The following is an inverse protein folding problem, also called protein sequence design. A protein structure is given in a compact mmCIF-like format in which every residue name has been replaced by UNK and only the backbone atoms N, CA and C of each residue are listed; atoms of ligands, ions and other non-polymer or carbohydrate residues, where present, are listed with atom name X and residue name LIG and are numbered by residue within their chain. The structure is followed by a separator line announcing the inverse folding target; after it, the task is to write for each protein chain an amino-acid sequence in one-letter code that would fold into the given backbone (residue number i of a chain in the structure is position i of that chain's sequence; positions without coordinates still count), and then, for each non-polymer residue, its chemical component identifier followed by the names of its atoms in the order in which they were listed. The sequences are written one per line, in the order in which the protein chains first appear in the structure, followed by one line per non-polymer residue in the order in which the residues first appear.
data_IF_489348735673
#
_entry.id   IF_489348735673
#
_cell.length_a   1.000
_cell.length_b   1.000
_cell.length_c   1.000
_cell.angle_alpha   90.00
_cell.angle_beta   90.00
_cell.angle_gamma   90.00
#
_symmetry.space_group_name_H-M   'P 1'
#
loop_
_entity.id
_entity.type
_entity.pdbx_description
1 polymer ?
#
# COMPACT_ATOMS: atom_id res chain seq x y z
N UNK A 1 17.62 8.96 -15.65
CA UNK A 1 16.98 7.44 -15.52
C UNK A 1 15.57 7.91 -14.41
N UNK A 2 14.72 8.89 -14.78
CA UNK A 2 13.71 8.93 -13.64
C UNK A 2 12.70 7.46 -13.47
N UNK A 3 12.60 7.16 -12.73
CA UNK A 3 12.17 5.52 -12.36
C UNK A 3 10.94 5.59 -12.16
N UNK A 4 10.36 4.56 -13.19
CA UNK A 4 8.75 4.47 -12.63
C UNK A 4 8.21 5.22 -12.02
N UNK A 5 7.11 6.15 -12.27
CA UNK A 5 5.93 6.37 -11.69
C UNK A 5 5.12 5.47 -11.55
N UNK A 6 5.93 4.76 -10.63
CA UNK A 6 4.68 3.03 -10.22
C UNK A 6 3.49 3.87 -10.17
N UNK A 7 2.35 3.74 -11.01
CA UNK A 7 0.97 3.89 -10.68
C UNK A 7 0.03 3.69 -9.33
N UNK A 8 1.35 3.82 -8.44
CA UNK A 8 0.94 3.43 -6.75
C UNK A 8 -0.32 4.67 -6.06
N UNK A 9 -1.17 5.05 -6.73
CA UNK A 9 -1.87 5.94 -5.88
C UNK A 9 -3.02 5.62 -5.61
N UNK A 10 -3.20 4.90 -4.47
CA UNK A 10 -3.88 3.82 -3.51
C UNK A 10 -3.61 2.78 -3.78
N UNK A 11 -3.41 1.89 -2.47
CA UNK A 11 -3.40 0.22 -2.77
C UNK A 11 -5.21 0.51 -2.69
N UNK A 12 -6.22 -0.60 -3.49
CA UNK A 12 -7.54 -0.35 -3.49
C UNK A 12 -8.14 -0.76 -2.12
N UNK A 13 -9.02 -0.01 -1.69
CA UNK A 13 -9.39 -0.27 -0.20
C UNK A 13 -10.08 -1.50 -0.10
N UNK A 14 -9.79 -1.86 1.65
CA UNK A 14 -10.10 -3.44 1.15
C UNK A 14 -11.53 -3.68 1.35
N UNK A 15 -11.78 -4.62 0.35
CA UNK A 15 -13.00 -4.90 -0.59
C UNK A 15 -13.43 -3.51 -2.07
N UNK A 16 -12.58 -3.55 -2.44
CA UNK A 16 -12.70 -2.87 -3.75
C UNK A 16 -13.39 -3.68 -5.00
N UNK A 17 -14.84 -3.82 -4.90
CA UNK A 17 -15.72 -4.35 -5.97
C UNK A 17 -14.80 -4.43 -7.65
N UNK A 18 -14.16 -3.33 -7.98
CA UNK A 18 -13.28 -3.90 -8.90
C UNK A 18 -12.05 -4.76 -9.30
N UNK A 19 -11.41 -4.56 -8.12
CA UNK A 19 -10.30 -5.22 -8.05
C UNK A 19 -10.92 -6.85 -8.00
N UNK A 20 -12.28 -7.25 -7.26
CA UNK A 20 -12.72 -8.35 -6.66
C UNK A 20 -13.12 -9.31 -7.78
N UNK A 21 -13.91 -7.94 -8.86
CA UNK A 21 -14.37 -9.27 -10.21
C UNK A 21 -13.19 -8.84 -11.55
N UNK A 22 -12.39 -8.17 -11.54
CA UNK A 22 -11.52 -8.31 -12.67
C UNK A 22 -10.23 -9.48 -12.22
N UNK A 23 -9.99 -9.87 -13.47
CA UNK A 23 -8.53 -10.42 -13.38
C UNK A 23 -7.36 -9.92 -14.35
N UNK A 24 -6.50 -9.43 -13.98
CA UNK A 24 -5.34 -9.29 -14.57
C UNK A 24 -4.45 -10.29 -15.27
N UNK A 25 -4.28 -9.81 -16.55
CA UNK A 25 -3.24 -11.01 -17.61
C UNK A 25 -2.31 -11.98 -16.76
N UNK A 26 -1.56 -11.20 -15.64
CA UNK A 26 -0.82 -11.78 -15.11
C UNK A 26 -0.92 -13.27 -13.98
N UNK A 27 -2.11 -12.75 -13.52
CA UNK A 27 -3.23 -14.13 -12.76
C UNK A 27 -3.41 -14.65 -13.42
N UNK A 28 -3.57 -14.65 -14.74
CA UNK A 28 -5.05 -15.68 -15.60
C UNK A 28 -3.39 -16.13 -16.78
N UNK A 29 -2.70 -15.71 -16.68
CA UNK A 29 -1.32 -16.56 -17.22
C UNK A 29 -0.70 -17.82 -16.63
N UNK A 30 -0.44 -17.11 -15.20
CA UNK A 30 -0.03 -17.28 -13.83
C UNK A 30 -0.88 -19.09 -13.66
N UNK A 31 -1.66 -19.22 -13.68
CA UNK A 31 -3.07 -19.67 -13.70
C UNK A 31 -3.47 -20.81 -14.80
N UNK A 32 -2.85 -20.23 -15.71
CA UNK A 32 -3.13 -20.88 -17.21
C UNK A 32 -3.77 -22.87 -17.05
N UNK A 33 -2.39 -22.99 -16.30
CA UNK A 33 -3.17 -24.83 -16.22
C UNK A 33 -3.99 -25.12 -15.58
N UNK A 34 -4.33 -24.44 -13.89
CA UNK A 34 -5.42 -24.32 -13.22
C UNK A 34 -6.88 -24.54 -14.18
N UNK A 35 -6.65 -23.38 -14.64
CA UNK A 35 -7.83 -23.14 -15.45
C UNK A 35 -7.89 -24.23 -16.85
N UNK A 36 -7.41 -24.55 -17.06
CA UNK A 36 -7.81 -25.24 -18.70
C UNK A 36 -7.66 -23.89 -19.95
N UNK A 37 -6.55 -22.88 -19.79
CA UNK A 37 -6.51 -22.00 -20.54
C UNK A 37 -6.15 -22.68 -21.93
N UNK A 38 -7.44 -22.66 -22.55
CA UNK A 38 -6.86 -23.04 -24.13
C UNK A 38 -5.88 -22.42 -24.78
N UNK A 39 -5.70 -22.48 -25.95
CA UNK A 39 -4.50 -21.99 -26.62
C UNK A 39 -5.11 -20.83 -27.42
N UNK A 40 -6.58 -20.90 -27.91
CA UNK A 40 -6.98 -19.88 -28.61
C UNK A 40 -6.66 -18.74 -27.65
N UNK A 41 -7.57 -18.54 -26.54
CA UNK A 41 -7.69 -17.66 -25.43
C UNK A 41 -6.11 -17.09 -25.26
N UNK A 42 -4.82 -17.77 -24.71
CA UNK A 42 -3.39 -17.90 -24.62
C UNK A 42 -2.97 -17.17 -25.79
N UNK A 43 -3.32 -17.19 -27.00
CA UNK A 43 -3.00 -16.53 -28.36
C UNK A 43 -4.45 -14.85 -28.29
N UNK A 44 -4.80 -15.07 -28.32
CA UNK A 44 -6.17 -13.56 -27.69
C UNK A 44 -5.12 -12.84 -26.89
N UNK A 45 -5.02 -13.28 -25.48
CA UNK A 45 -4.57 -12.36 -24.41
C UNK A 45 -2.92 -11.89 -24.84
N UNK A 46 -2.69 -12.47 -25.49
CA UNK A 46 -0.42 -12.64 -25.74
C UNK A 46 -0.96 -11.26 -26.83
N UNK A 47 -2.15 -11.25 -27.80
CA UNK A 47 -1.71 -10.19 -28.94
C UNK A 47 -2.23 -8.88 -28.25
N UNK A 48 -3.83 -9.27 -27.86
CA UNK A 48 -4.26 -7.87 -26.89
C UNK A 48 -3.50 -7.28 -25.85
N UNK A 49 -2.51 -7.87 -25.27
CA UNK A 49 -1.59 -7.12 -24.52
C UNK A 49 -0.17 -7.07 -24.97
N UNK A 50 0.20 -7.23 -26.00
CA UNK A 50 0.97 -6.39 -26.89
C UNK A 50 0.07 -5.28 -28.10
N UNK A 51 -0.89 -5.43 -28.21
CA UNK A 51 -0.97 -4.30 -28.75
C UNK A 51 -1.35 -3.19 -27.43
N UNK A 52 -1.90 -3.57 -26.61
CA UNK A 52 -2.11 -3.06 -25.25
C UNK A 52 -0.58 -1.79 -25.06
N UNK A 53 0.55 -2.86 -24.65
CA UNK A 53 1.19 -1.84 -24.85
C UNK A 53 1.71 -1.13 -25.45
N UNK A 54 2.01 -1.46 -26.57
CA UNK A 54 2.45 -0.21 -27.70
C UNK A 54 1.35 1.34 -26.73
N UNK A 55 0.38 1.00 -27.44
CA UNK A 55 -0.65 2.21 -26.99
C UNK A 55 -0.44 2.71 -25.36
N UNK A 56 -0.62 2.12 -24.32
CA UNK A 56 0.04 2.28 -23.32
C UNK A 56 0.96 3.31 -23.55
N UNK A 57 2.13 3.18 -24.21
CA UNK A 57 3.70 3.55 -24.19
C UNK A 57 3.22 4.80 -24.78
N UNK A 58 2.59 5.22 -25.83
CA UNK A 58 2.11 6.49 -26.43
C UNK A 58 0.86 7.11 -25.28
N UNK A 59 0.47 6.42 -24.46
CA UNK A 59 -0.91 7.17 -23.55
C UNK A 59 0.11 7.82 -22.54
N UNK A 60 1.34 6.97 -21.88
CA UNK A 60 1.99 7.51 -20.95
C UNK A 60 2.88 8.68 -21.11
N UNK A 61 3.67 8.59 -22.33
CA UNK A 61 4.52 9.85 -23.04
C UNK A 61 3.66 10.90 -22.87
N UNK A 62 2.42 11.06 -23.52
CA UNK A 62 1.19 12.17 -23.74
C UNK A 62 1.12 12.79 -22.43
N UNK A 63 0.64 11.57 -21.10
CA UNK A 63 0.63 12.00 -19.72
C UNK A 63 2.06 13.07 -19.23
N UNK A 64 2.73 12.35 -19.38
CA UNK A 64 4.49 12.89 -19.40
C UNK A 64 4.44 14.30 -19.57
N UNK A 65 4.30 14.48 -21.02
CA UNK A 65 4.35 15.84 -21.71
C UNK A 65 3.31 16.96 -21.06
N UNK A 66 2.19 16.71 -20.79
CA UNK A 66 0.71 17.28 -20.27
C UNK A 66 1.21 18.08 -18.74
N UNK A 67 1.90 16.84 -18.10
CA UNK A 67 2.19 16.98 -16.95
C UNK A 67 3.36 18.11 -16.81
N UNK A 68 4.47 17.63 -17.63
CA UNK A 68 5.57 18.57 -17.57
C UNK A 68 5.22 20.16 -18.57
N UNK A 69 4.18 20.00 -19.18
CA UNK A 69 3.49 21.22 -20.26
C UNK A 69 2.34 22.45 -18.47
N UNK A 70 2.31 21.37 -17.77
CA UNK A 70 1.61 22.21 -16.36
C UNK A 70 2.78 22.87 -15.59
N UNK A 71 3.53 21.25 -15.03
CA UNK A 71 4.49 22.16 -14.34
C UNK A 71 5.48 23.33 -14.84
N UNK A 72 5.71 23.80 -16.22
CA UNK A 72 6.04 24.90 -16.53
C UNK A 72 5.27 25.84 -16.34
N UNK A 73 4.03 25.51 -16.49
CA UNK A 73 2.84 26.80 -16.12
C UNK A 73 2.97 27.19 -14.74
N UNK A 74 2.91 26.07 -13.71
CA UNK A 74 3.38 26.74 -12.65
C UNK A 74 4.62 27.18 -12.02
N UNK A 75 5.81 27.44 -12.60
CA UNK A 75 7.21 27.81 -12.36
C UNK A 75 7.22 29.30 -12.77
N UNK A 76 6.23 29.61 -13.13
CA UNK A 76 6.00 31.32 -13.52
C UNK A 76 5.87 31.90 -12.23
N UNK A 77 6.59 33.34 -12.34
CA UNK A 77 6.49 34.10 -11.24
C UNK A 77 5.49 34.31 -10.94
N UNK A 78 4.31 34.67 -12.22
CA UNK A 78 2.73 35.30 -11.92
C UNK A 78 2.43 34.28 -12.61
N UNK A 79 1.64 32.71 -12.03
CA UNK A 79 0.59 31.81 -12.55
C UNK A 79 -0.23 32.67 -13.33
N UNK A 80 -1.02 32.14 -14.60
CA UNK A 80 -2.18 32.55 -15.33
C UNK A 80 -2.80 30.89 -15.07
N UNK A 81 -3.56 31.76 -14.50
CA UNK A 81 -5.19 30.06 -13.56
C UNK A 81 -5.36 29.90 -14.49
N UNK A 82 -6.27 30.36 -15.71
CA UNK A 82 -7.34 30.08 -16.45
C UNK A 82 -5.95 29.03 -16.98
N UNK A 83 -4.59 29.32 -17.86
CA UNK A 83 -3.74 28.35 -18.91
C UNK A 83 -3.98 27.26 -17.71
N UNK A 84 -3.50 27.21 -16.26
CA UNK A 84 -2.97 26.37 -15.53
C UNK A 84 -4.27 25.47 -15.25
N UNK A 85 -5.26 25.47 -15.05
CA UNK A 85 -6.56 24.71 -14.59
C UNK A 85 -6.61 24.14 -16.48
N UNK A 86 -6.97 24.80 -17.47
CA UNK A 86 -6.86 24.12 -18.81
C UNK A 86 -6.00 22.97 -18.99
N UNK A 87 -4.52 23.47 -18.54
CA UNK A 87 -3.73 22.29 -18.89
C UNK A 87 -3.81 21.07 -17.80
N UNK A 88 -4.34 21.47 -16.47
CA UNK A 88 -4.75 20.68 -15.56
C UNK A 88 -5.60 19.49 -16.28
N UNK A 89 -6.78 20.01 -17.02
CA UNK A 89 -7.40 19.61 -16.91
C UNK A 89 -7.39 18.35 -18.31
N UNK A 90 -5.97 19.01 -19.01
CA UNK A 90 -5.75 17.81 -20.19
C UNK A 90 -5.20 16.45 -19.35
N UNK A 91 -4.14 16.83 -18.33
CA UNK A 91 -3.91 15.54 -17.67
C UNK A 91 -5.11 14.35 -16.89
N UNK A 92 -5.84 15.39 -16.86
CA UNK A 92 -7.15 14.53 -16.05
C UNK A 92 -7.25 13.44 -17.25
N UNK A 93 -7.55 14.11 -18.04
CA UNK A 93 -8.73 13.63 -19.24
C UNK A 93 -7.52 12.51 -19.76
N UNK A 94 -6.42 12.78 -19.71
CA UNK A 94 -5.18 11.62 -20.06
C UNK A 94 -5.33 10.39 -19.06
N UNK A 95 -5.44 10.90 -17.61
CA UNK A 95 -5.45 9.84 -17.08
C UNK A 95 -6.86 8.88 -16.89
N UNK A 96 -7.61 9.73 -17.22
CA UNK A 96 -9.39 9.10 -16.93
C UNK A 96 -8.88 8.35 -18.50
N UNK A 97 -8.42 8.45 -20.01
CA UNK A 97 -8.49 7.80 -21.13
C UNK A 97 -7.59 6.31 -20.77
N UNK A 98 -6.29 6.68 -19.95
CA UNK A 98 -5.25 5.41 -18.93
C UNK A 98 -6.48 4.84 -18.40
N UNK A 99 -7.08 4.95 -17.67
CA UNK A 99 -8.02 3.95 -16.49
C UNK A 99 -8.75 3.52 -17.29
N UNK A 100 -9.33 3.92 -18.10
CA UNK A 100 -10.78 3.30 -19.33
C UNK A 100 -10.20 2.05 -20.69
N UNK A 101 -8.81 2.62 -20.84
CA UNK A 101 -8.13 1.69 -21.59
C UNK A 101 -7.44 0.38 -21.22
N UNK A 102 -7.43 0.72 -19.62
CA UNK A 102 -6.84 -0.12 -18.53
C UNK A 102 -7.98 -1.38 -18.30
N UNK A 103 -9.36 -0.63 -18.05
CA UNK A 103 -10.67 -1.27 -17.67
C UNK A 103 -11.28 -2.13 -18.75
N UNK A 104 -10.84 -1.47 -19.88
CA UNK A 104 -11.26 -2.38 -21.26
C UNK A 104 -10.50 -3.63 -21.92
N UNK A 105 -9.26 -3.23 -21.36
CA UNK A 105 -8.38 -4.40 -21.49
C UNK A 105 -9.01 -6.11 -20.02
N UNK A 106 -8.94 -5.37 -19.35
CA UNK A 106 -9.16 -6.61 -18.16
C UNK A 106 -10.45 -6.99 -18.13
N UNK A 107 -11.48 -5.95 -18.93
CA UNK A 107 -13.11 -6.83 -19.22
C UNK A 107 -12.63 -7.90 -20.72
N UNK A 108 -12.12 -7.40 -21.64
CA UNK A 108 -11.89 -8.11 -22.93
C UNK A 108 -11.31 -9.37 -22.43
N UNK A 109 -10.51 -9.44 -21.62
CA UNK A 109 -9.62 -10.72 -20.91
C UNK A 109 -10.90 -11.78 -20.35
N UNK A 110 -12.06 -11.08 -19.34
CA UNK A 110 -12.82 -11.78 -18.93
C UNK A 110 -13.80 -12.37 -19.42
N UNK A 111 -14.33 -11.56 -20.02
CA UNK A 111 -15.05 -11.89 -21.46
C UNK A 111 -14.97 -13.22 -22.65
N UNK A 112 -13.13 -13.20 -22.37
CA UNK A 112 -12.53 -14.53 -22.93
C UNK A 112 -12.57 -15.71 -22.50
N UNK A 113 -12.73 -15.73 -21.26
CA UNK A 113 -13.20 -16.62 -20.17
C UNK A 113 -14.45 -17.29 -19.76
N UNK A 114 -14.31 -18.71 -19.65
CA UNK A 114 -15.59 -19.47 -19.31
C UNK A 114 -16.17 -19.10 -18.12
N UNK A 115 -17.35 -19.37 -17.39
CA UNK A 115 -17.72 -19.23 -15.96
C UNK A 115 -17.19 -19.96 -15.26
N UNK A 116 -16.84 -21.32 -15.64
CA UNK A 116 -15.84 -22.04 -15.02
C UNK A 116 -14.91 -21.65 -14.55
N UNK A 117 -13.75 -20.88 -15.77
CA UNK A 117 -12.47 -20.43 -15.53
C UNK A 117 -12.80 -19.19 -14.40
N UNK A 118 -13.78 -18.27 -14.75
CA UNK A 118 -13.76 -17.06 -13.77
C UNK A 118 -14.00 -17.21 -12.38
N UNK A 119 -14.94 -18.55 -12.30
CA UNK A 119 -15.12 -19.09 -10.91
C UNK A 119 -13.79 -19.66 -9.62
N UNK A 120 -13.13 -20.40 -11.29
CA UNK A 120 -11.63 -20.88 -10.42
C UNK A 120 -10.53 -19.77 -10.06
N UNK A 121 -10.72 -18.95 -11.20
CA UNK A 121 -9.75 -17.57 -10.56
C UNK A 121 -9.86 -16.82 -9.34
N UNK A 122 -11.48 -16.90 -9.29
CA UNK A 122 -11.72 -16.23 -8.10
C UNK A 122 -11.56 -16.57 -6.47
N UNK A 123 -11.91 -18.52 -6.95
CA UNK A 123 -11.38 -19.30 -5.76
C UNK A 123 -9.40 -18.87 -5.64
N UNK A 124 -8.95 -19.28 -6.57
CA UNK A 124 -7.29 -18.60 -5.98
C UNK A 124 -7.03 -17.46 -5.89
N UNK A 125 -7.63 -16.54 -6.37
CA UNK A 125 -7.48 -15.01 -5.65
C UNK A 125 -7.99 -15.10 -3.96
N UNK A 126 -8.92 -15.96 -3.53
CA UNK A 126 -9.20 -15.99 -2.64
C UNK A 126 -8.21 -16.46 -2.11
N UNK A 127 -7.45 -17.97 -1.68
CA UNK A 127 -6.33 -18.75 -1.57
C UNK A 127 -5.25 -17.85 -1.43
N UNK A 128 -4.85 -17.04 -2.36
CA UNK A 128 -3.73 -15.96 -2.22
C UNK A 128 -4.06 -14.77 -1.36
N UNK A 129 -5.30 -14.37 -1.29
CA UNK A 129 -5.69 -13.02 0.01
C UNK A 129 -5.78 -13.73 1.49
N UNK A 130 -5.86 -14.89 1.59
CA UNK A 130 -6.05 -15.90 2.99
C UNK A 130 -4.34 -16.55 3.06
N UNK A 131 -3.76 -16.57 1.85
CA UNK A 131 -2.34 -17.13 2.16
C UNK A 131 -1.37 -16.18 2.56
N UNK A 132 -1.58 -14.73 2.29
CA UNK A 132 -0.90 -13.52 2.78
C UNK A 132 -1.39 -13.00 3.57
N UNK A 133 -2.37 -13.11 4.15
CA UNK A 133 -2.93 -13.01 5.51
C UNK A 133 -2.59 -13.58 6.47
N UNK A 134 -2.13 -14.90 6.02
CA UNK A 134 -1.35 -15.96 6.75
C UNK A 134 -0.12 -15.84 7.19
N UNK A 135 0.75 -15.46 5.68
CA UNK A 135 2.00 -13.90 5.99
C UNK A 135 2.02 -13.34 6.74
N UNK A 136 0.88 -12.44 6.45
CA UNK A 136 0.71 -10.94 7.24
C UNK A 136 0.88 -11.45 8.88
N UNK A 137 -0.16 -12.14 9.29
CA UNK A 137 -0.11 -13.24 10.57
C UNK A 137 1.26 -13.72 11.25
N UNK A 138 1.87 -13.66 10.46
CA UNK A 138 3.38 -14.14 10.66
C UNK A 138 4.58 -13.05 10.80
N UNK A 139 3.59 -11.97 10.36
CA UNK A 139 4.45 -10.49 10.89
C UNK A 139 4.30 -10.24 12.24
N UNK A 140 4.71 -10.33 13.23
CA UNK A 140 4.30 -9.92 14.76
C UNK A 140 3.92 -8.90 14.87
N UNK A 141 2.43 -8.41 14.89
CA UNK A 141 1.67 -7.04 14.86
C UNK A 141 2.06 -6.63 16.26
N UNK A 142 2.02 -5.47 16.69
CA UNK A 142 2.62 -4.91 17.63
C UNK A 142 1.32 -4.79 18.31
N UNK A 143 1.21 -5.51 19.66
CA UNK A 143 0.18 -5.64 20.99
C UNK A 143 0.14 -4.28 21.27
N UNK A 144 -1.40 -3.80 20.76
CA UNK A 144 -1.81 -2.45 21.32
C UNK A 144 -2.00 -2.10 22.71
N UNK A 145 -1.21 -3.19 23.35
CA UNK A 145 -0.77 -2.39 24.19
C UNK A 145 0.42 -1.73 24.92
N UNK A 146 1.35 -1.86 23.83
CA UNK A 146 2.48 -1.29 23.67
C UNK A 146 2.65 0.53 23.39
N UNK A 147 1.82 0.70 22.21
CA UNK A 147 1.90 2.15 21.84
C UNK A 147 0.95 2.87 23.33
N UNK A 148 0.10 1.88 24.38
CA UNK A 148 -0.82 2.82 24.97
C UNK A 148 0.13 3.08 26.25
N UNK A 149 1.21 2.25 26.96
CA UNK A 149 2.06 1.78 27.75
C UNK A 149 3.68 3.13 27.36
N UNK A 150 3.89 2.93 26.58
CA UNK A 150 4.63 4.51 25.79
C UNK A 150 4.24 5.63 25.96
N UNK A 151 3.01 5.54 26.28
CA UNK A 151 2.47 7.24 26.58
C UNK A 151 2.25 7.42 28.01
N UNK A 152 2.15 6.40 28.52
CA UNK A 152 1.74 6.50 30.00
C UNK A 152 3.13 6.71 30.76
N UNK A 153 4.22 5.70 29.41
CA UNK A 153 5.59 6.18 30.44
C UNK A 153 6.09 7.54 30.25
N UNK A 154 5.96 8.20 28.80
CA UNK A 154 6.08 9.36 28.92
C UNK A 154 5.80 10.71 29.30
N UNK A 155 4.53 10.27 29.91
CA UNK A 155 3.86 11.57 30.72
C UNK A 155 4.40 11.32 32.13
N UNK A 156 4.71 9.92 33.06
CA UNK A 156 5.26 10.22 33.73
C UNK A 156 6.62 10.44 34.21
N UNK A 157 7.08 10.00 33.09
CA UNK A 157 8.68 10.75 33.24
C UNK A 157 8.81 12.18 33.12
N UNK A 158 7.80 12.99 32.52
CA UNK A 158 7.57 14.44 32.31
C UNK A 158 7.02 14.74 33.73
N UNK A 159 6.63 14.39 34.16
CA UNK A 159 5.48 14.63 35.51
C UNK A 159 6.84 14.23 36.97
N UNK A 160 7.56 13.45 36.44
CA UNK A 160 8.70 13.25 37.24
C UNK A 160 9.79 13.92 37.16
N UNK A 161 10.19 14.56 35.82
CA UNK A 161 10.94 15.60 36.02
C UNK A 161 10.78 16.96 36.48
N UNK A 162 9.66 17.15 36.11
CA UNK A 162 8.47 18.60 36.90
C UNK A 162 9.21 18.52 38.36
N UNK A 163 8.78 17.46 39.21
CA UNK A 163 8.67 17.03 40.69
C UNK A 163 10.21 17.14 40.96
N UNK A 164 11.20 17.40 40.15
CA UNK A 164 12.69 17.78 40.04
C UNK A 164 13.69 16.18 40.42
N UNK A 165 13.02 14.93 40.29
CA UNK A 165 13.67 13.50 40.28
C UNK A 165 14.45 13.18 39.10
N UNK A 166 15.11 12.36 39.38
CA UNK A 166 16.04 11.88 38.20
C UNK A 166 15.49 11.18 37.38
N UNK A 167 15.38 11.34 35.66
CA UNK A 167 14.75 10.20 35.38
C UNK A 167 15.76 9.20 35.18
N UNK A 168 17.30 9.28 35.10
CA UNK A 168 18.27 8.20 34.67
C UNK A 168 18.02 6.92 34.36
N UNK A 169 17.42 6.46 35.45
CA UNK A 169 16.99 4.64 35.46
C UNK A 169 15.58 4.75 34.98
N UNK A 170 15.28 5.16 34.47
CA UNK A 170 13.80 5.10 33.72
C UNK A 170 14.63 5.44 31.90
N UNK A 171 15.25 6.12 31.78
CA UNK A 171 16.24 6.32 30.69
C UNK A 171 17.07 5.14 30.26
N UNK A 172 17.73 4.86 31.33
CA UNK A 172 18.18 3.50 30.82
C UNK A 172 17.90 1.87 30.90
N UNK A 173 17.11 1.77 31.32
CA UNK A 173 15.98 0.77 31.12
C UNK A 173 15.08 1.06 29.87
N UNK A 174 15.03 1.96 29.47
CA UNK A 174 14.54 1.98 27.84
C UNK A 174 14.69 2.05 26.89
N UNK A 175 16.45 2.23 26.97
CA UNK A 175 17.68 1.81 25.96
C UNK A 175 17.36 -0.06 25.31
N UNK A 176 16.74 -0.64 26.74
CA UNK A 176 16.26 -1.99 26.37
C UNK A 176 15.11 -2.30 25.22
N UNK A 177 14.40 -1.51 25.31
CA UNK A 177 12.92 -1.14 24.39
C UNK A 177 13.65 -1.18 23.06
N UNK A 178 14.25 -0.57 22.10
CA UNK A 178 14.41 -0.72 20.85
C UNK A 178 14.44 -2.30 20.44
N UNK A 179 16.45 -2.51 20.61
CA UNK A 179 16.14 -4.09 20.41
C UNK A 179 15.27 -5.21 20.25
N UNK A 180 14.48 -4.74 21.38
CA UNK A 180 13.40 -6.32 21.40
C UNK A 180 12.41 -5.70 20.49
N UNK A 181 12.53 -4.34 20.18
CA UNK A 181 11.34 -4.00 19.17
C UNK A 181 11.78 -4.82 17.52
N UNK A 182 12.58 -4.57 17.36
CA UNK A 182 13.12 -4.61 16.34
C UNK A 182 13.42 -6.31 15.96
N UNK A 183 13.57 -7.27 17.39
CA UNK A 183 14.14 -8.69 17.33
C UNK A 183 12.34 -9.00 17.32
N UNK A 184 11.05 -8.13 17.67
CA UNK A 184 10.11 -8.71 17.26
C UNK A 184 9.40 -9.38 18.88
N UNK A 185 10.32 -9.18 20.04
CA UNK A 185 10.32 -9.64 21.34
C UNK A 185 9.36 -9.00 22.12
N UNK A 186 7.83 -8.92 21.65
CA UNK A 186 7.13 -7.95 22.30
C UNK A 186 6.35 -7.81 23.17
N UNK A 187 6.59 -9.49 24.27
CA UNK A 187 6.23 -9.81 25.33
C UNK A 187 7.08 -8.82 26.55
N UNK A 188 8.51 -9.46 25.72
CA UNK A 188 9.60 -8.71 26.73
C UNK A 188 9.58 -7.02 26.67
N UNK A 189 9.20 -6.40 25.73
CA UNK A 189 9.27 -5.23 25.68
C UNK A 189 7.81 -4.56 26.49
N UNK A 190 6.65 -5.08 26.33
CA UNK A 190 5.81 -5.35 27.06
C UNK A 190 6.00 -4.88 29.12
N UNK A 191 6.54 -6.13 29.02
CA UNK A 191 7.19 -5.96 30.45
C UNK A 191 7.94 -4.66 31.17
N UNK A 192 9.01 -5.13 29.34
CA UNK A 192 9.69 -3.61 30.02
C UNK A 192 9.13 -2.03 30.20
N UNK A 193 7.84 -2.10 29.46
CA UNK A 193 7.52 -0.93 30.16
C UNK A 193 6.79 -0.84 31.21
N UNK A 194 6.05 -1.81 31.92
CA UNK A 194 5.31 -2.58 33.03
C UNK A 194 6.41 -2.00 33.99
N UNK A 195 7.69 -2.12 33.86
CA UNK A 195 9.09 -2.14 35.12
C UNK A 195 8.96 -0.83 34.75
N UNK A 196 9.54 0.11 33.91
CA UNK A 196 9.23 1.99 33.65
C UNK A 196 8.33 2.63 34.73
N UNK A 197 6.92 1.98 34.22
CA UNK A 197 5.68 2.75 35.06
C UNK A 197 5.83 2.02 35.99
N UNK A 198 6.41 0.95 36.72
CA UNK A 198 6.52 0.51 38.28
C UNK A 198 6.96 1.55 38.94
N UNK A 199 8.91 1.48 38.24
CA UNK A 199 9.71 2.87 39.00
C UNK A 199 8.67 4.40 39.02
N UNK A 200 8.30 4.70 37.45
CA UNK A 200 7.57 5.81 37.97
C UNK A 200 6.57 5.83 38.67
N UNK A 201 5.85 4.66 38.82
CA UNK A 201 4.40 4.91 40.56
C UNK A 201 5.25 4.42 41.71
N UNK A 202 6.51 3.93 41.99
CA UNK A 202 7.48 4.05 43.14
C UNK A 202 6.88 5.06 44.36
N UNK A 203 6.26 5.63 44.10
CA UNK A 203 6.43 6.97 44.95
C UNK A 203 4.97 7.02 45.56
N UNK A 204 3.63 6.38 45.42
CA UNK A 204 3.04 6.07 46.38
C UNK A 204 3.14 5.55 48.04
N UNK A 205 3.85 7.06 48.53
CA UNK A 205 3.87 6.56 50.24
C UNK A 205 2.49 6.27 50.58
N UNK A 206 2.55 5.03 51.70
CA UNK A 206 1.34 4.68 52.47
C UNK A 206 2.11 6.48 53.44
#
# INVERSE_FOLDING_TARGET
MLGALQLSLAQPPPGDPLAENLFPPELIMQNGEAISLTDEQRDFITTEMNKAQERFTAMHQKLQSEVEAAGALLKKARVDEAAAMAQFEKVLNQERDIKRAHLALVLAFKNRLSAEQQAKLQELKKQQLTGAAGRERGRPQLPQAIPQKMERVKAAVQKWQDEGRDPSQVGELMQGFEPLMKEGKFKEAEQLLDQALKILGGGEKK
#
